data_IF_453517718304
#
_entry.id   IF_453517718304
#
_cell.length_a   1.000
_cell.length_b   1.000
_cell.length_c   1.000
_cell.angle_alpha   90.00
_cell.angle_beta   90.00
_cell.angle_gamma   90.00
#
_symmetry.space_group_name_H-M   'P 1'
#
loop_
_entity.id
_entity.type
_entity.pdbx_description
1 polymer ?
#
# COMPACT_ATOMS: atom_id res chain seq x y z
N UNK A 1 -24.03 -37.71 -35.71
CA UNK A 1 -23.79 -35.71 -35.71
C UNK A 1 -22.95 -35.69 -34.52
N UNK A 2 -21.79 -35.57 -34.03
CA UNK A 2 -21.16 -34.79 -33.05
C UNK A 2 -21.62 -33.71 -32.92
N UNK A 3 -22.21 -33.26 -31.44
CA UNK A 3 -22.97 -32.22 -30.84
C UNK A 3 -22.24 -30.93 -30.70
N UNK A 4 -21.10 -30.67 -31.38
CA UNK A 4 -20.09 -29.61 -31.45
C UNK A 4 -20.58 -28.20 -30.48
N UNK A 5 -21.18 -27.60 -31.21
CA UNK A 5 -22.15 -26.38 -30.80
C UNK A 5 -22.58 -26.47 -29.45
N UNK A 6 -22.93 -27.30 -28.72
CA UNK A 6 -23.32 -27.43 -27.18
C UNK A 6 -21.81 -27.50 -26.47
N UNK A 7 -20.88 -28.00 -26.86
CA UNK A 7 -19.33 -28.45 -25.80
C UNK A 7 -18.95 -26.74 -26.28
N UNK A 8 -19.11 -26.22 -27.43
CA UNK A 8 -18.36 -24.74 -27.70
C UNK A 8 -18.98 -23.36 -26.65
N UNK A 9 -20.49 -23.36 -26.45
CA UNK A 9 -21.28 -22.72 -25.66
C UNK A 9 -21.20 -23.03 -24.43
N UNK A 10 -20.65 -24.45 -23.93
CA UNK A 10 -20.22 -24.76 -22.48
C UNK A 10 -18.93 -23.95 -22.40
N UNK A 11 -17.92 -24.11 -23.04
CA UNK A 11 -16.61 -23.96 -23.09
C UNK A 11 -16.22 -21.92 -22.49
N UNK A 12 -17.09 -21.35 -23.47
CA UNK A 12 -17.69 -20.18 -23.24
C UNK A 12 -17.67 -19.35 -22.42
N UNK A 13 -18.93 -20.35 -21.91
CA UNK A 13 -19.76 -19.72 -20.92
C UNK A 13 -19.26 -20.31 -19.06
N UNK A 14 -18.42 -21.74 -19.70
CA UNK A 14 -17.11 -21.55 -18.36
C UNK A 14 -16.15 -20.61 -18.48
N UNK A 15 -15.37 -20.06 -19.29
CA UNK A 15 -14.82 -19.24 -19.82
C UNK A 15 -14.98 -17.67 -19.06
N UNK A 16 -16.13 -17.12 -19.00
CA UNK A 16 -16.61 -16.23 -18.68
C UNK A 16 -16.91 -16.25 -17.16
N UNK A 17 -17.72 -17.85 -16.81
CA UNK A 17 -17.51 -17.29 -15.33
C UNK A 17 -15.63 -17.39 -14.98
N UNK A 18 -15.01 -18.07 -15.09
CA UNK A 18 -14.20 -18.33 -14.44
C UNK A 18 -13.08 -16.57 -14.50
N UNK A 19 -13.60 -15.61 -15.25
CA UNK A 19 -12.94 -14.12 -15.58
C UNK A 19 -13.73 -13.64 -15.17
N UNK A 20 -15.25 -13.85 -14.07
CA UNK A 20 -15.66 -12.83 -13.36
C UNK A 20 -15.27 -13.23 -11.80
N UNK A 21 -14.60 -14.72 -11.66
CA UNK A 21 -14.20 -15.20 -10.58
C UNK A 21 -12.50 -14.16 -10.08
N UNK A 22 -11.74 -14.38 -11.31
CA UNK A 22 -10.74 -13.77 -11.09
C UNK A 22 -10.63 -12.56 -10.88
N UNK A 23 -11.37 -11.44 -11.54
CA UNK A 23 -11.87 -10.14 -11.42
C UNK A 23 -12.52 -9.99 -9.57
N UNK A 24 -13.39 -10.43 -9.26
CA UNK A 24 -13.94 -10.63 -7.70
C UNK A 24 -13.02 -10.87 -7.06
N UNK A 25 -12.34 -11.37 -6.96
CA UNK A 25 -11.04 -11.82 -6.44
C UNK A 25 -9.81 -10.93 -6.67
N UNK A 26 -10.04 -10.68 -7.50
CA UNK A 26 -8.85 -8.99 -7.67
C UNK A 26 -9.22 -7.57 -7.05
N UNK A 27 -10.68 -7.82 -7.42
CA UNK A 27 -10.89 -6.77 -6.59
C UNK A 27 -11.12 -6.58 -4.98
N UNK A 28 -11.18 -7.50 -4.36
CA UNK A 28 -11.19 -7.88 -2.70
C UNK A 28 -10.05 -8.06 -2.09
N UNK A 29 -8.62 -8.35 -2.80
CA UNK A 29 -7.30 -8.52 -2.78
C UNK A 29 -6.71 -7.25 -2.89
N UNK A 30 -7.29 -6.44 -3.53
CA UNK A 30 -6.94 -4.69 -4.11
C UNK A 30 -7.71 -3.86 -2.65
N UNK A 31 -8.70 -4.38 -2.23
CA UNK A 31 -9.17 -3.33 -1.30
C UNK A 31 -8.88 -3.70 -0.11
N UNK A 32 -8.15 -4.79 0.38
CA UNK A 32 -7.59 -5.54 1.71
C UNK A 32 -6.19 -4.94 1.63
N UNK A 33 -5.53 -5.01 0.82
CA UNK A 33 -3.96 -4.48 0.31
C UNK A 33 -4.07 -2.96 0.66
N UNK A 34 -5.16 -2.38 -0.02
CA UNK A 34 -5.14 -0.70 0.15
C UNK A 34 -5.66 -0.16 2.06
N UNK A 35 -6.84 -0.97 2.49
CA UNK A 35 -6.42 -0.59 3.86
C UNK A 35 -5.69 -1.17 4.47
N UNK A 36 -4.46 -2.21 4.44
CA UNK A 36 -3.64 -2.72 5.17
C UNK A 36 -2.19 -1.89 4.90
N UNK A 37 -1.96 -1.17 3.30
CA UNK A 37 -1.50 0.14 3.32
C UNK A 37 -1.58 1.52 4.47
N UNK A 38 -3.08 1.53 4.03
CA UNK A 38 -3.21 2.93 5.18
C UNK A 38 -3.23 2.16 6.81
N UNK A 39 -3.55 1.28 6.96
CA UNK A 39 -3.39 0.85 8.51
C UNK A 39 -2.20 0.80 9.03
N UNK A 40 -0.92 0.19 8.12
CA UNK A 40 0.52 0.95 8.35
C UNK A 40 1.01 2.43 8.33
N UNK A 41 0.32 3.03 7.79
CA UNK A 41 0.51 4.74 7.33
C UNK A 41 0.34 5.43 9.14
N UNK A 42 -1.02 4.57 9.67
CA UNK A 42 -1.60 5.17 11.28
C UNK A 42 -0.48 4.59 11.98
N UNK A 43 -0.20 3.42 12.06
CA UNK A 43 0.65 3.00 12.70
C UNK A 43 2.15 3.40 12.99
N UNK A 44 2.65 3.79 11.58
CA UNK A 44 3.90 4.80 11.77
C UNK A 44 3.47 6.22 12.44
N UNK A 45 2.38 6.96 12.30
CA UNK A 45 1.91 7.86 12.61
C UNK A 45 2.00 7.73 14.30
N UNK A 46 1.19 6.76 14.80
CA UNK A 46 1.44 6.73 16.42
C UNK A 46 2.77 6.20 16.85
N UNK A 47 3.68 5.63 15.89
CA UNK A 47 4.78 5.50 16.51
C UNK A 47 5.79 6.70 16.52
N UNK A 48 5.91 7.44 15.58
CA UNK A 48 6.58 8.82 15.54
C UNK A 48 6.13 9.51 16.45
N UNK A 49 4.52 9.81 17.06
CA UNK A 49 4.00 10.20 18.11
C UNK A 49 4.70 9.76 19.42
N UNK A 50 4.60 8.60 19.60
CA UNK A 50 5.34 7.81 21.03
C UNK A 50 6.95 8.05 21.04
N UNK A 51 7.60 8.14 19.96
CA UNK A 51 9.17 8.42 20.06
C UNK A 51 9.31 9.26 20.10
N UNK A 52 8.60 10.29 19.51
CA UNK A 52 9.16 11.72 20.01
C UNK A 52 8.41 12.75 21.24
N UNK A 53 7.62 12.09 21.87
CA UNK A 53 7.37 12.19 23.24
C UNK A 53 8.04 12.08 24.36
N UNK A 54 8.44 10.41 24.07
CA UNK A 54 9.74 10.23 24.96
C UNK A 54 10.28 11.15 25.87
N UNK A 55 11.55 11.86 25.22
CA UNK A 55 12.00 12.54 25.59
C UNK A 55 11.34 13.77 25.80
N UNK A 56 9.99 14.15 26.15
CA UNK A 56 9.51 15.46 26.39
C UNK A 56 9.29 14.46 27.77
N UNK A 57 8.78 13.88 28.17
CA UNK A 57 8.01 13.17 29.34
C UNK A 57 8.95 13.51 30.20
N UNK A 58 10.48 12.55 29.62
CA UNK A 58 11.57 12.99 30.41
C UNK A 58 12.09 13.97 31.29
N UNK A 59 11.81 14.53 30.10
CA UNK A 59 12.31 16.00 30.71
C UNK A 59 11.08 16.80 31.69
N UNK A 60 9.95 16.86 30.82
CA UNK A 60 9.10 17.12 31.95
C UNK A 60 8.86 16.85 33.79
N UNK A 61 9.39 14.88 33.55
CA UNK A 61 10.16 14.23 34.86
C UNK A 61 10.86 14.98 35.62
N UNK A 62 11.63 16.12 35.20
CA UNK A 62 13.08 16.06 35.97
C UNK A 62 14.12 14.61 36.04
N UNK A 63 13.88 13.87 34.90
CA UNK A 63 14.83 12.81 35.11
C UNK A 63 15.81 12.81 34.47
N UNK A 64 17.23 11.94 34.76
CA UNK A 64 18.08 11.85 34.02
C UNK A 64 17.93 11.76 32.56
N UNK A 65 18.98 11.87 31.60
CA UNK A 65 19.25 11.77 30.20
C UNK A 65 19.42 10.26 30.15
N UNK A 66 20.23 9.40 31.10
CA UNK A 66 19.84 8.34 30.80
C UNK A 66 18.66 7.28 31.27
N UNK A 67 17.66 7.59 31.97
CA UNK A 67 16.61 7.33 32.55
C UNK A 67 15.62 6.62 30.73
N UNK A 68 15.59 5.51 30.80
CA UNK A 68 14.21 5.27 29.78
C UNK A 68 15.24 5.48 28.51
N UNK A 69 16.61 5.42 28.39
CA UNK A 69 17.55 5.71 26.92
C UNK A 69 17.10 4.78 26.09
N UNK A 70 17.54 3.58 25.99
CA UNK A 70 17.55 1.96 26.00
C UNK A 70 15.87 1.88 25.40
N UNK A 71 14.45 2.60 26.22
CA UNK A 71 13.31 2.45 26.00
C UNK A 71 13.43 3.10 24.34
N UNK A 72 13.93 4.24 24.62
CA UNK A 72 14.02 5.08 23.22
C UNK A 72 14.32 4.29 22.11
N UNK A 73 15.74 3.83 22.19
CA UNK A 73 16.15 2.85 21.27
C UNK A 73 15.25 1.85 20.28
N UNK A 74 14.78 1.29 21.92
CA UNK A 74 14.33 0.27 20.94
C UNK A 74 12.82 0.73 20.32
N UNK A 75 12.09 1.43 20.63
CA UNK A 75 11.04 2.10 20.44
C UNK A 75 11.32 3.14 18.98
N UNK A 76 12.70 3.29 18.51
CA UNK A 76 13.18 4.10 17.21
C UNK A 76 13.48 2.83 16.21
N UNK A 77 14.09 1.50 16.66
CA UNK A 77 14.35 0.55 16.09
C UNK A 77 12.86 -0.25 15.61
N UNK A 78 11.69 0.09 16.33
CA UNK A 78 10.47 -0.47 15.84
C UNK A 78 9.64 0.25 14.59
N UNK A 79 10.37 1.65 15.06
CA UNK A 79 9.44 2.87 14.00
C UNK A 79 10.18 2.74 12.45
N UNK A 80 11.81 2.39 12.62
CA UNK A 80 12.35 2.43 11.48
C UNK A 80 11.50 0.56 10.91
N UNK A 81 11.43 -0.52 11.52
CA UNK A 81 10.90 -0.99 11.00
C UNK A 81 9.29 -1.16 9.89
N UNK A 82 8.62 -0.85 10.83
CA UNK A 82 7.12 0.30 10.26
C UNK A 82 7.61 0.43 8.78
N UNK A 83 8.47 1.66 8.53
CA UNK A 83 8.66 2.37 7.52
C UNK A 83 9.02 1.34 6.59
N UNK A 84 10.25 0.76 7.20
CA UNK A 84 10.64 -0.44 6.26
C UNK A 84 9.32 -1.59 5.48
N UNK A 85 9.01 -2.07 6.12
CA UNK A 85 7.66 -2.88 6.15
C UNK A 85 6.11 -2.39 4.98
N UNK A 86 5.94 -0.91 5.26
CA UNK A 86 5.71 0.01 4.37
C UNK A 86 6.16 0.30 2.71
N UNK A 87 7.22 0.07 2.91
CA UNK A 87 8.06 -0.04 2.03
C UNK A 87 7.95 -1.43 1.00
N UNK A 88 7.65 -2.67 1.65
CA UNK A 88 7.66 -3.89 1.13
C UNK A 88 6.01 -3.87 0.77
N UNK A 89 4.90 -3.27 1.24
CA UNK A 89 4.34 -3.19 1.05
C UNK A 89 3.51 -2.84 -0.51
N UNK A 90 4.01 -1.68 -0.21
CA UNK A 90 4.12 -0.54 -1.67
C UNK A 90 4.76 -1.81 -2.93
N UNK A 91 5.93 -2.60 -3.20
CA UNK A 91 6.44 -3.57 -3.70
C UNK A 91 5.51 -4.30 -3.92
N UNK A 92 4.77 -5.16 -2.74
CA UNK A 92 3.95 -6.07 -2.94
C UNK A 92 2.50 -5.72 -4.26
N UNK A 93 2.47 -4.49 -4.00
CA UNK A 93 1.10 -3.52 -4.94
C UNK A 93 1.51 -4.02 -6.39
N UNK A 94 2.65 -3.21 -6.41
CA UNK A 94 3.15 -3.21 -7.99
C UNK A 94 3.44 -4.83 -8.41
N UNK A 95 3.70 -5.96 -7.75
CA UNK A 95 3.52 -7.48 -7.95
C UNK A 95 2.20 -7.98 -8.04
N UNK A 96 1.32 -7.60 -7.68
CA UNK A 96 -0.29 -7.78 -7.63
C UNK A 96 -0.94 -7.22 -9.03
N UNK A 97 -0.08 -5.78 -9.66
CA UNK A 97 -0.46 -5.59 -10.70
C UNK A 97 0.21 -6.49 -11.86
N UNK A 98 1.33 -6.57 -11.73
CA UNK A 98 2.14 -7.73 -12.96
C UNK A 98 1.14 -8.96 -13.14
N UNK A 99 0.61 -9.80 -11.57
CA UNK A 99 0.17 -10.55 -11.43
C UNK A 99 -1.51 -10.90 -12.03
N UNK A 100 -2.07 -9.53 -11.94
CA UNK A 100 -3.34 -9.02 -12.30
C UNK A 100 -3.30 -8.89 -13.97
N UNK A 101 -1.92 -8.52 -14.83
CA UNK A 101 -1.81 -8.70 -16.11
C UNK A 101 -1.82 -9.76 -16.59
N UNK A 102 -1.14 -10.81 -16.05
CA UNK A 102 -0.44 -12.15 -16.27
C UNK A 102 -1.92 -12.79 -16.42
N UNK A 103 -3.24 -12.75 -15.41
CA UNK A 103 -4.34 -13.47 -15.49
C UNK A 103 -5.04 -12.94 -16.38
N UNK A 104 -4.83 -12.09 -17.29
CA UNK A 104 -5.76 -11.67 -18.48
C UNK A 104 -6.62 -10.55 -18.02
N UNK A 105 -6.57 -10.01 -17.12
CA UNK A 105 -6.96 -8.55 -16.43
C UNK A 105 -6.06 -7.31 -16.92
N UNK A 106 -5.74 -7.18 -18.13
CA UNK A 106 -5.01 -6.09 -17.91
C UNK A 106 -5.82 -5.06 -19.30
N UNK A 107 -7.07 -5.62 -19.69
CA UNK A 107 -7.80 -4.62 -21.02
C UNK A 107 -8.97 -4.16 -20.07
N UNK A 108 -9.58 -5.03 -19.00
CA UNK A 108 -10.33 -4.79 -18.00
C UNK A 108 -10.32 -3.27 -17.74
N UNK A 109 -9.00 -2.41 -17.57
CA UNK A 109 -9.06 -1.28 -17.44
C UNK A 109 -9.62 0.10 -18.62
N UNK A 110 -10.91 -0.64 -18.99
CA UNK A 110 -12.02 0.55 -19.30
C UNK A 110 -12.67 1.19 -17.91
N UNK A 111 -12.10 1.97 -17.41
CA UNK A 111 -12.28 3.02 -16.47
C UNK A 111 -11.21 2.92 -15.76
N UNK A 112 -9.93 3.89 -15.98
CA UNK A 112 -9.14 4.17 -14.86
C UNK A 112 -8.87 5.82 -14.35
N UNK A 113 -10.28 6.17 -13.95
CA UNK A 113 -10.67 7.50 -12.81
C UNK A 113 -10.11 6.78 -11.59
N UNK A 114 -8.95 6.34 -11.39
CA UNK A 114 -7.93 6.49 -10.40
C UNK A 114 -6.62 7.03 -10.87
N UNK A 115 -6.17 8.17 -11.40
CA UNK A 115 -5.14 9.02 -11.00
C UNK A 115 -4.66 9.00 -9.53
N UNK A 116 -4.06 8.06 -9.12
CA UNK A 116 -2.86 8.13 -8.13
C UNK A 116 -2.39 9.59 -9.03
N UNK A 117 -2.16 11.09 -8.70
CA UNK A 117 -1.65 11.72 -8.85
C UNK A 117 -0.27 11.45 -9.37
N UNK A 118 -0.58 11.02 -10.79
CA UNK A 118 1.34 11.27 -11.37
C UNK A 118 1.76 12.14 -10.98
N UNK A 119 2.82 11.42 -9.89
CA UNK A 119 3.74 12.78 -9.15
C UNK A 119 4.60 13.26 -10.71
N UNK A 120 4.30 14.67 -10.90
CA UNK A 120 4.66 15.00 -12.36
C UNK A 120 6.27 14.97 -12.16
N UNK A 121 6.76 14.21 -12.72
CA UNK A 121 8.81 13.86 -13.02
C UNK A 121 8.70 15.22 -13.94
N UNK A 122 8.27 16.52 -13.41
CA UNK A 122 8.97 17.23 -14.51
C UNK A 122 9.53 18.85 -13.46
N UNK A 123 10.79 18.39 -13.22
CA UNK A 123 11.18 19.93 -12.58
C UNK A 123 10.28 21.03 -12.32
N UNK A 124 9.91 21.39 -11.00
CA UNK A 124 9.29 22.27 -10.67
C UNK A 124 8.59 22.08 -8.91
N UNK A 125 9.40 21.03 -8.24
CA UNK A 125 9.10 21.17 -6.68
C UNK A 125 10.24 21.80 -5.95
N UNK A 126 11.28 22.70 -6.47
CA UNK A 126 12.16 23.52 -5.77
C UNK A 126 11.55 24.56 -5.18
N UNK A 127 10.35 25.42 -5.96
CA UNK A 127 10.22 26.96 -6.10
C UNK A 127 8.99 27.17 -4.92
N UNK A 128 8.79 25.73 -4.63
CA UNK A 128 7.35 26.46 -3.15
C UNK A 128 8.46 26.87 -1.73
N UNK A 129 9.58 26.67 -1.57
CA UNK A 129 10.47 27.13 -0.72
C UNK A 129 11.20 28.47 -0.76
N UNK A 130 10.74 29.11 -2.14
CA UNK A 130 11.21 30.71 -1.87
C UNK A 130 10.72 31.18 -2.11
N UNK A 131 9.10 31.35 -0.92
CA UNK A 131 8.18 32.22 -1.10
C UNK A 131 7.66 32.36 0.48
N UNK A 132 8.49 32.07 1.23
CA UNK A 132 7.77 32.02 2.88
C UNK A 132 9.44 31.90 3.86
N UNK A 133 10.05 32.85 2.93
CA UNK A 133 11.64 33.74 3.45
C UNK A 133 11.17 34.93 3.39
#
# INVERSE_FOLDING_TARGET
MKNIGASEALIFTKGLKMLKQRKAAAEQLAARLFETEFAMDEAIIKMAELVSFMPVARNKANLSAVVGQDAIVQASQALAAFVEARGHLVETHKRLGEARDQIGLREMALGTNNDKPQILLGKHILEVVDRVA
#
